data_IF_781625215606
#
_entry.id   IF_781625215606
#
_cell.length_a   1.000
_cell.length_b   1.000
_cell.length_c   1.000
_cell.angle_alpha   90.00
_cell.angle_beta   90.00
_cell.angle_gamma   90.00
#
_symmetry.space_group_name_H-M   'P 1'
#
loop_
_entity.id
_entity.type
_entity.pdbx_description
1 polymer ?
#
# COMPACT_ATOMS: atom_id res chain seq x y z
N UNK A 1 -10.80 -5.69 -11.32
CA UNK A 1 -9.35 -6.17 -11.82
C UNK A 1 -8.31 -6.08 -10.73
N UNK A 2 -8.36 -4.62 -10.28
CA UNK A 2 -6.99 -4.15 -9.17
C UNK A 2 -7.39 -4.76 -7.74
N UNK A 3 -8.43 -5.38 -7.43
CA UNK A 3 -8.93 -5.90 -6.37
C UNK A 3 -8.87 -4.53 -5.35
N UNK A 4 -9.19 -3.43 -5.23
CA UNK A 4 -9.06 -2.53 -4.58
C UNK A 4 -10.40 -1.97 -4.39
N UNK A 5 -10.61 -1.64 -3.58
CA UNK A 5 -12.20 -0.23 -3.32
C UNK A 5 -11.85 0.65 -3.80
N UNK A 6 -13.31 1.53 -4.58
CA UNK A 6 -13.21 2.65 -4.60
C UNK A 6 -12.48 3.96 -3.63
N UNK A 7 -12.76 3.50 -2.31
CA UNK A 7 -12.00 4.48 -0.81
C UNK A 7 -10.76 4.00 -1.42
N UNK A 8 -10.35 2.95 -1.86
CA UNK A 8 -8.55 3.19 -1.71
C UNK A 8 -8.40 3.14 -2.89
N UNK A 9 -8.49 3.82 -3.97
CA UNK A 9 -8.30 3.99 -5.78
C UNK A 9 -8.56 5.71 -5.37
N UNK A 10 -8.80 6.29 -4.28
CA UNK A 10 -9.35 7.53 -4.03
C UNK A 10 -8.09 8.11 -3.33
N UNK A 11 -8.03 7.25 -2.16
CA UNK A 11 -6.71 7.22 -1.71
C UNK A 11 -5.26 7.21 -1.55
N UNK A 12 -5.16 6.42 -3.13
CA UNK A 12 -3.91 6.58 -3.97
C UNK A 12 -4.20 7.54 -4.88
N UNK A 13 -5.14 8.12 -5.67
CA UNK A 13 -5.01 9.13 -6.16
C UNK A 13 -4.50 10.59 -5.57
N UNK A 14 -5.19 11.20 -4.45
CA UNK A 14 -4.95 12.04 -3.45
C UNK A 14 -3.55 11.69 -2.62
N UNK A 15 -2.70 11.09 -3.25
CA UNK A 15 -1.29 10.43 -2.59
C UNK A 15 -1.61 10.26 -0.83
N UNK A 16 -2.64 10.19 -0.57
CA UNK A 16 -3.01 9.38 0.84
C UNK A 16 -2.31 7.83 1.19
N UNK A 17 -2.62 6.93 -0.37
CA UNK A 17 -1.76 5.80 0.35
C UNK A 17 -0.93 5.43 -0.62
N UNK A 18 0.20 4.58 -0.59
CA UNK A 18 0.89 4.25 -1.55
C UNK A 18 0.94 2.15 -1.31
N UNK A 19 0.97 2.04 -3.24
CA UNK A 19 0.41 0.76 -3.50
C UNK A 19 1.96 0.10 -4.21
N UNK A 20 2.26 -0.91 -3.73
CA UNK A 20 3.17 -2.07 -4.37
C UNK A 20 2.91 -2.40 -5.55
N UNK A 21 3.62 -1.85 -6.36
CA UNK A 21 3.56 -2.16 -7.85
C UNK A 21 4.31 -3.18 -8.22
N UNK A 22 5.16 -3.87 -8.03
CA UNK A 22 6.43 -4.93 -7.99
C UNK A 22 5.58 -6.50 -7.22
N UNK A 23 6.47 -7.14 -8.26
CA UNK A 23 6.68 -8.30 -7.27
C UNK A 23 7.25 -8.59 -6.63
N UNK A 24 7.15 -9.44 -4.61
CA UNK A 24 8.20 -8.98 -3.90
C UNK A 24 8.60 -10.65 -3.96
N UNK A 25 9.87 -10.89 -3.88
CA UNK A 25 9.83 -12.44 -3.60
C UNK A 25 10.28 -12.70 -2.26
N UNK A 26 10.26 -14.17 -2.16
CA UNK A 26 9.99 -14.58 -0.44
C UNK A 26 11.50 -13.87 0.70
N UNK A 27 12.77 -14.24 -0.67
CA UNK A 27 14.17 -13.59 -0.47
C UNK A 27 14.27 -11.83 -0.25
N UNK A 28 13.60 -11.58 -0.81
CA UNK A 28 13.25 -9.83 -0.58
C UNK A 28 12.32 -9.76 0.68
N UNK A 29 11.51 -10.51 1.04
CA UNK A 29 10.62 -10.65 2.34
C UNK A 29 11.78 -10.79 3.57
N UNK A 30 12.38 -11.67 3.17
CA UNK A 30 13.81 -11.92 4.48
C UNK A 30 14.39 -10.89 4.55
N UNK A 31 15.18 -10.10 3.95
CA UNK A 31 15.72 -9.12 3.81
C UNK A 31 15.36 -7.76 4.75
N UNK A 32 14.04 -7.89 4.24
CA UNK A 32 13.26 -6.40 5.22
C UNK A 32 13.28 -6.85 6.40
N UNK A 33 12.91 -8.30 6.73
CA UNK A 33 12.39 -8.36 8.15
C UNK A 33 13.73 -8.10 8.80
N UNK A 34 15.32 -8.88 8.46
CA UNK A 34 16.44 -8.41 8.85
C UNK A 34 17.13 -7.58 9.31
N UNK A 35 16.57 -6.43 8.31
CA UNK A 35 16.70 -5.08 8.06
C UNK A 35 16.56 -4.46 9.71
N UNK A 36 14.52 -4.53 9.78
CA UNK A 36 14.04 -3.93 10.26
C UNK A 36 14.28 -4.89 12.13
N UNK A 37 14.43 -5.55 11.56
CA UNK A 37 15.18 -6.24 13.84
C UNK A 37 16.34 -5.60 13.86
N UNK A 38 17.14 -5.23 12.64
CA UNK A 38 18.26 -4.70 13.46
C UNK A 38 17.95 -2.88 13.53
N UNK A 39 16.99 -2.43 12.91
CA UNK A 39 16.55 -1.24 13.41
C UNK A 39 16.23 -1.10 15.20
N UNK A 40 15.23 -2.38 14.65
CA UNK A 40 15.02 -2.75 16.17
C UNK A 40 15.64 -2.87 17.51
N UNK A 41 16.33 -3.56 16.62
CA UNK A 41 17.68 -3.85 17.97
C UNK A 41 18.65 -2.43 18.62
N UNK A 42 18.82 -1.52 17.10
CA UNK A 42 19.51 -0.66 17.70
C UNK A 42 18.94 0.47 18.68
N UNK A 43 17.40 0.61 17.98
CA UNK A 43 16.51 1.30 19.15
C UNK A 43 16.67 1.15 20.53
N UNK A 44 16.32 0.13 20.56
CA UNK A 44 16.15 -0.66 21.97
C UNK A 44 17.47 -0.52 22.92
N UNK A 45 18.42 -0.42 21.93
CA UNK A 45 19.97 -0.22 22.72
C UNK A 45 20.30 1.06 23.11
N UNK A 46 19.72 2.13 22.02
CA UNK A 46 19.55 3.54 22.27
C UNK A 46 18.29 3.87 23.67
N UNK A 47 17.34 3.21 23.53
CA UNK A 47 16.36 3.48 24.75
C UNK A 47 17.04 2.99 26.23
N UNK A 48 17.69 1.48 26.18
CA UNK A 48 18.48 1.30 27.67
C UNK A 48 19.54 2.23 27.91
N UNK A 49 20.20 3.15 27.29
CA UNK A 49 21.61 3.67 27.59
C UNK A 49 20.51 4.72 28.12
N UNK A 50 19.60 5.83 27.15
CA UNK A 50 18.99 6.49 27.57
C UNK A 50 18.14 6.35 29.23
N UNK A 51 17.57 5.38 29.27
CA UNK A 51 17.02 4.53 30.67
C UNK A 51 18.80 4.79 31.49
N UNK A 52 19.47 4.44 31.14
CA UNK A 52 20.76 4.49 32.79
C UNK A 52 21.15 5.72 32.85
N UNK A 53 21.52 6.70 31.69
CA UNK A 53 21.44 8.07 32.03
C UNK A 53 20.64 8.60 32.82
N UNK A 54 19.58 8.81 32.32
CA UNK A 54 18.31 9.03 33.17
C UNK A 54 17.93 8.88 35.26
N UNK A 55 18.47 7.51 34.64
CA UNK A 55 18.51 6.68 36.62
C UNK A 55 19.77 7.20 37.07
N UNK A 56 21.08 7.81 36.51
CA UNK A 56 22.03 7.96 36.95
C UNK A 56 21.68 9.27 37.35
N UNK A 57 20.90 10.25 36.95
CA UNK A 57 20.39 11.77 37.17
C UNK A 57 19.29 11.90 37.91
N UNK A 58 18.43 10.67 38.59
CA UNK A 58 17.36 10.57 39.47
C UNK A 58 17.84 10.18 40.76
N UNK A 59 17.91 11.69 41.53
CA UNK A 59 18.45 11.26 43.13
C UNK A 59 16.91 11.35 43.79
N UNK A 60 15.84 11.13 43.74
CA UNK A 60 14.52 10.63 43.88
C UNK A 60 14.05 9.65 43.39
N UNK A 61 12.97 8.54 44.71
CA UNK A 61 12.46 7.75 44.58
C UNK A 61 10.99 8.24 43.57
N UNK A 62 10.62 9.19 43.38
CA UNK A 62 9.53 9.28 42.62
C UNK A 62 9.74 9.66 41.12
N UNK A 63 10.77 10.03 41.02
CA UNK A 63 11.59 10.04 39.51
C UNK A 63 11.76 9.17 39.44
N UNK A 64 12.95 8.41 39.86
CA UNK A 64 12.54 6.86 39.36
C UNK A 64 11.93 6.06 38.92
N UNK A 65 10.78 6.47 39.25
CA UNK A 65 9.46 5.61 38.90
C UNK A 65 8.53 6.04 37.91
N UNK A 66 8.90 7.31 37.63
CA UNK A 66 8.06 8.01 36.53
C UNK A 66 9.44 7.89 34.94
N UNK A 67 10.69 7.82 35.52
CA UNK A 67 11.51 7.19 34.58
C UNK A 67 11.11 5.79 34.25
N UNK A 68 10.88 5.18 34.96
CA UNK A 68 10.74 3.46 35.06
C UNK A 68 9.15 3.09 34.22
N UNK A 69 8.30 4.15 34.10
CA UNK A 69 6.67 4.53 33.43
C UNK A 69 7.21 4.72 32.38
N UNK A 70 8.20 5.73 31.83
CA UNK A 70 8.39 6.27 29.91
C UNK A 70 9.08 5.23 29.53
N UNK A 71 10.11 4.56 30.62
CA UNK A 71 10.86 3.29 29.44
C UNK A 71 10.06 2.21 29.22
N UNK A 72 9.22 1.84 30.06
CA UNK A 72 8.33 0.96 29.89
C UNK A 72 7.26 1.05 28.54
N UNK A 73 6.21 2.85 28.97
CA UNK A 73 5.56 3.01 27.86
C UNK A 73 6.51 3.42 26.11
N UNK A 74 7.64 3.37 26.29
CA UNK A 74 8.35 4.32 24.98
C UNK A 74 8.99 2.27 24.61
N UNK A 75 9.01 1.52 25.45
CA UNK A 75 9.63 0.10 24.87
C UNK A 75 7.99 -0.45 24.14
N UNK A 76 7.17 -0.32 24.92
CA UNK A 76 5.73 -0.67 24.49
C UNK A 76 5.28 -0.59 22.88
N UNK A 77 5.66 0.93 22.61
CA UNK A 77 5.24 1.60 21.42
C UNK A 77 6.21 1.30 20.27
N UNK A 78 8.13 0.53 20.50
CA UNK A 78 8.46 0.01 19.84
C UNK A 78 7.82 -1.68 19.09
N UNK A 79 7.73 -1.66 21.02
CA UNK A 79 7.26 -3.33 20.41
C UNK A 79 5.78 -3.11 19.55
N UNK A 80 4.67 -2.54 19.87
CA UNK A 80 3.76 -2.55 18.80
C UNK A 80 4.32 -2.40 17.48
N UNK A 81 5.13 -1.02 17.36
CA UNK A 81 5.68 -0.52 15.94
C UNK A 81 6.42 -1.76 15.13
N UNK A 82 6.66 -2.35 15.76
CA UNK A 82 7.27 -3.60 15.29
C UNK A 82 6.85 -4.90 14.55
N UNK A 83 5.42 -4.98 15.46
CA UNK A 83 4.74 -6.26 15.64
C UNK A 83 3.45 -5.73 14.29
N UNK A 84 3.87 -4.51 14.17
CA UNK A 84 2.19 -4.04 13.28
C UNK A 84 3.72 -4.08 11.66
N UNK A 85 4.66 -3.75 11.65
CA UNK A 85 5.46 -3.68 10.55
C UNK A 85 5.47 -5.34 10.30
N UNK A 86 5.94 -6.19 11.18
CA UNK A 86 5.85 -7.74 11.15
C UNK A 86 4.91 -7.77 9.94
N UNK A 87 3.26 -7.66 10.54
CA UNK A 87 2.14 -8.52 10.17
C UNK A 87 1.97 -7.56 8.29
N UNK A 88 2.20 -6.38 8.15
CA UNK A 88 2.49 -5.61 6.92
C UNK A 88 3.73 -6.35 6.14
N UNK A 89 4.33 -6.56 6.24
CA UNK A 89 5.80 -7.57 5.46
C UNK A 89 4.65 -8.99 5.16
N UNK A 90 4.40 -9.54 6.23
CA UNK A 90 3.42 -10.90 5.70
C UNK A 90 2.59 -10.92 4.48
N UNK A 91 1.52 -9.56 4.48
CA UNK A 91 0.59 -9.70 4.01
C UNK A 91 0.77 -8.80 2.53
N UNK A 92 2.40 -8.66 2.36
CA UNK A 92 3.01 -8.05 0.97
C UNK A 92 2.77 -8.35 0.04
N UNK A 93 2.10 -8.04 -1.36
CA UNK A 93 1.76 -8.74 -2.18
C UNK A 93 1.43 -7.51 -3.09
N UNK A 94 1.81 -7.69 -4.47
CA UNK A 94 1.21 -6.44 -5.58
C UNK A 94 -0.28 -6.34 -5.36
N UNK A 95 -0.39 -4.74 -5.58
CA UNK A 95 -1.81 -4.14 -4.91
C UNK A 95 -1.85 -4.15 -3.41
N UNK A 96 -1.02 -4.55 -2.44
CA UNK A 96 -1.28 -4.20 -1.06
C UNK A 96 -0.31 -2.70 -0.74
N UNK A 97 -2.11 -2.10 -0.25
CA UNK A 97 -1.65 -0.78 0.25
C UNK A 97 -1.20 -0.27 1.60
N UNK A 98 -0.66 0.74 1.82
CA UNK A 98 0.27 1.30 3.16
C UNK A 98 -0.06 2.44 2.93
N UNK A 99 0.27 3.67 4.39
CA UNK A 99 -0.20 4.81 4.82
C UNK A 99 1.29 5.76 3.76
N UNK A 100 0.75 6.93 3.73
CA UNK A 100 2.34 7.42 3.53
C UNK A 100 2.76 7.24 5.03
N UNK A 101 2.65 7.69 6.02
CA UNK A 101 3.49 7.63 7.23
C UNK A 101 4.31 6.47 7.30
N UNK A 102 3.88 5.20 7.17
CA UNK A 102 4.22 4.12 7.27
C UNK A 102 5.26 3.95 6.03
N UNK A 103 5.41 4.17 4.30
CA UNK A 103 6.06 4.59 3.47
C UNK A 103 7.28 5.57 3.75
N UNK A 104 6.94 6.62 4.45
CA UNK A 104 8.31 7.48 4.61
C UNK A 104 9.08 7.06 5.76
N UNK A 105 8.65 6.53 7.13
CA UNK A 105 8.97 6.22 8.42
C UNK A 105 10.06 4.76 7.88
N UNK A 106 9.40 4.03 7.20
CA UNK A 106 10.01 2.41 7.09
C UNK A 106 10.29 2.00 5.77
N UNK A 107 9.21 2.11 4.59
CA UNK A 107 9.69 1.85 3.52
C UNK A 107 10.71 2.42 2.39
N UNK A 108 10.78 3.68 2.72
CA UNK A 108 11.73 4.77 1.65
C UNK A 108 13.00 4.42 1.70
N UNK A 109 13.02 3.79 3.27
CA UNK A 109 15.24 3.18 2.98
C UNK A 109 15.25 2.09 2.28
N UNK A 110 13.86 1.73 1.91
CA UNK A 110 14.09 0.04 0.77
C UNK A 110 13.50 0.20 -0.41
N UNK A 111 13.70 1.87 -0.70
CA UNK A 111 13.24 2.20 -2.37
C UNK A 111 14.23 1.36 -3.13
N UNK A 112 15.50 0.96 -2.58
CA UNK A 112 16.14 0.35 -3.86
C UNK A 112 15.24 -0.99 -4.17
N UNK A 113 15.07 -1.71 -3.57
CA UNK A 113 14.45 -3.20 -3.28
C UNK A 113 12.88 -3.18 -3.08
N UNK A 114 12.39 -2.18 -3.28
CA UNK A 114 10.65 -2.42 -3.07
C UNK A 114 10.27 -0.90 -3.93
N UNK A 115 9.57 -1.12 -4.71
CA UNK A 115 8.82 -0.03 -5.57
C UNK A 115 7.77 0.60 -5.23
N UNK A 116 7.29 1.22 -4.00
CA UNK A 116 5.68 1.73 -3.94
C UNK A 116 5.81 2.86 -4.87
N UNK A 117 4.46 3.05 -5.06
CA UNK A 117 3.78 4.15 -5.82
C UNK A 117 2.44 4.49 -5.34
N UNK A 118 2.35 6.20 -5.55
CA UNK A 118 0.60 6.54 -5.39
C UNK A 118 0.34 7.58 -6.27
N UNK A 119 -0.84 7.84 -6.79
CA UNK A 119 -1.01 8.73 -7.26
C UNK A 119 -1.50 7.85 -9.23
N UNK A 120 -2.04 8.55 -9.98
CA UNK A 120 -2.42 8.03 -11.19
C UNK A 120 -1.36 6.86 -12.02
N UNK A 121 -0.08 7.51 -11.59
CA UNK A 121 0.85 6.22 -12.09
C UNK A 121 0.94 5.11 -11.58
N UNK A 122 0.47 4.65 -10.46
CA UNK A 122 0.85 3.40 -9.54
C UNK A 122 -0.15 2.61 -9.92
N UNK A 123 -1.57 3.28 -10.44
CA UNK A 123 -2.89 2.73 -10.86
C UNK A 123 -2.11 2.23 -12.44
N UNK A 124 -1.56 3.11 -12.93
CA UNK A 124 -1.58 2.52 -14.52
C UNK A 124 -0.14 1.37 -14.76
N UNK A 125 0.82 1.38 -13.66
CA UNK A 125 1.00 0.44 -13.75
C UNK A 125 1.02 -1.02 -13.39
N UNK A 126 0.15 -0.82 -12.14
CA UNK A 126 -0.88 -2.12 -12.09
C UNK A 126 -1.68 -2.43 -13.03
N UNK A 127 -2.56 -1.31 -13.69
CA UNK A 127 -2.86 -2.23 -14.79
C UNK A 127 -2.20 -2.27 -16.12
N UNK A 128 -1.41 -2.15 -16.43
CA UNK A 128 0.09 -2.58 -17.10
C UNK A 128 0.18 -3.73 -16.70
N UNK A 129 0.23 -4.27 -15.64
CA UNK A 129 0.48 -5.88 -14.98
C UNK A 129 -0.58 -6.42 -15.12
N UNK A 130 -1.61 -6.66 -15.82
CA UNK A 130 -2.77 -7.26 -15.23
C UNK A 130 -2.49 -8.02 -16.65
N UNK A 131 -2.61 -9.17 -17.02
CA UNK A 131 -3.13 -10.27 -18.00
C UNK A 131 -4.38 -10.82 -18.37
N UNK A 132 -4.80 -9.68 -19.35
CA UNK A 132 -6.47 -10.45 -19.73
C UNK A 132 -6.70 -11.52 -19.17
N UNK A 133 -6.03 -12.47 -20.11
CA UNK A 133 -6.51 -13.89 -20.14
C UNK A 133 -6.65 -14.89 -18.86
N UNK A 134 -5.25 -14.32 -18.47
CA UNK A 134 -5.11 -15.33 -17.07
C UNK A 134 -6.17 -14.75 -15.66
N UNK A 135 -6.23 -13.11 -16.01
CA UNK A 135 -7.40 -12.98 -15.24
C UNK A 135 -9.10 -13.18 -15.44
N UNK A 136 -9.58 -13.51 -16.57
CA UNK A 136 -10.49 -14.41 -17.51
C UNK A 136 -10.84 -15.49 -16.73
N UNK A 137 -10.00 -16.39 -16.91
CA UNK A 137 -9.86 -17.83 -16.22
C UNK A 137 -9.29 -17.71 -14.68
N UNK A 138 -9.09 -16.64 -13.97
CA UNK A 138 -8.89 -16.49 -12.41
C UNK A 138 -10.82 -16.40 -12.18
N UNK A 139 -10.87 -15.42 -13.00
CA UNK A 139 -12.86 -14.93 -12.62
C UNK A 139 -13.89 -16.34 -12.65
N UNK A 140 -13.47 -16.95 -13.75
CA UNK A 140 -14.58 -18.12 -13.98
C UNK A 140 -14.35 -19.08 -12.64
N UNK A 141 -12.90 -19.32 -12.64
CA UNK A 141 -13.25 -20.52 -11.38
C UNK A 141 -13.28 -19.52 -9.91
N UNK A 142 -13.50 -18.39 -9.98
CA UNK A 142 -13.78 -17.43 -8.97
C UNK A 142 -15.46 -17.73 -8.52
N UNK A 143 -15.68 -18.07 -9.77
CA UNK A 143 -17.53 -17.66 -9.93
C UNK A 143 -18.27 -18.77 -9.80
N UNK A 144 -17.35 -19.96 -9.98
CA UNK A 144 -17.91 -21.57 -9.37
C UNK A 144 -17.58 -21.62 -7.86
N UNK A 145 -16.93 -20.77 -7.02
CA UNK A 145 -16.74 -21.31 -6.04
C UNK A 145 -17.99 -19.68 -5.12
N UNK A 146 -18.34 -19.16 -5.91
CA UNK A 146 -19.18 -18.08 -5.51
C UNK A 146 -20.58 -18.68 -4.83
N UNK A 147 -21.05 -18.52 -3.64
CA UNK A 147 -22.11 -19.05 -3.36
C UNK A 147 -23.66 -17.58 -3.37
N UNK A 148 -22.80 -16.51 -3.11
CA UNK A 148 -23.71 -15.21 -3.10
C UNK A 148 -23.94 -14.87 -4.41
N UNK A 149 -25.59 -14.69 -5.21
CA UNK A 149 -25.89 -13.85 -6.15
C UNK A 149 -25.76 -12.53 -6.29
N UNK A 150 -25.42 -11.75 -5.61
CA UNK A 150 -24.76 -10.56 -5.42
C UNK A 150 -23.84 -10.45 -6.27
N UNK A 151 -22.86 -11.18 -5.39
CA UNK A 151 -20.81 -11.59 -5.64
C UNK A 151 -21.14 -12.38 -6.98
N UNK A 152 -22.07 -12.65 -7.49
CA UNK A 152 -22.46 -14.02 -9.01
C UNK A 152 -22.27 -12.62 -9.96
N UNK A 153 -23.17 -11.62 -9.41
CA UNK A 153 -22.99 -10.80 -10.56
C UNK A 153 -22.33 -9.82 -10.56
N UNK A 154 -21.51 -9.37 -9.51
CA UNK A 154 -20.14 -8.72 -10.01
C UNK A 154 -19.33 -9.41 -10.39
N UNK A 155 -19.14 -10.53 -9.84
CA UNK A 155 -17.98 -11.14 -11.20
C UNK A 155 -18.53 -11.78 -12.66
N UNK A 156 -19.53 -11.80 -12.81
CA UNK A 156 -19.96 -11.95 -14.11
C UNK A 156 -19.12 -10.50 -15.15
N UNK A 157 -20.05 -9.62 -14.62
CA UNK A 157 -19.93 -8.19 -15.10
C UNK A 157 -18.76 -7.77 -15.16
N UNK A 158 -17.87 -8.11 -14.54
CA UNK A 158 -16.37 -8.44 -14.29
C UNK A 158 -16.00 -9.22 -15.73
N UNK A 159 -16.09 -10.40 -15.73
CA UNK A 159 -15.99 -11.00 -16.83
C UNK A 159 -16.46 -10.86 -18.41
N UNK A 160 -17.24 -10.57 -18.11
CA UNK A 160 -17.75 -9.30 -19.49
C UNK A 160 -17.03 -8.11 -20.14
N UNK A 161 -16.71 -7.52 -18.87
CA UNK A 161 -15.45 -6.57 -19.09
C UNK A 161 -14.40 -6.95 -19.81
N UNK A 162 -13.87 -8.23 -18.99
CA UNK A 162 -12.48 -8.38 -19.53
C UNK A 162 -12.88 -9.10 -20.78
N UNK A 163 -13.68 -9.97 -21.18
CA UNK A 163 -13.78 -10.13 -22.40
C UNK A 163 -13.64 -9.06 -23.68
N UNK A 164 -14.72 -7.89 -23.75
CA UNK A 164 -14.95 -6.91 -24.35
C UNK A 164 -13.23 -6.26 -24.30
N UNK A 165 -12.47 -6.23 -23.44
CA UNK A 165 -11.21 -5.75 -23.11
C UNK A 165 -10.53 -6.57 -24.70
N UNK A 166 -10.62 -8.14 -24.16
CA UNK A 166 -9.94 -8.97 -25.08
C UNK A 166 -10.04 -8.88 -26.51
N UNK A 167 -11.69 -8.81 -26.67
CA UNK A 167 -12.13 -8.72 -28.10
C UNK A 167 -11.77 -7.95 -28.72
N UNK A 168 -11.68 -6.77 -28.25
CA UNK A 168 -11.48 -5.03 -29.12
C UNK A 168 -9.83 -4.74 -28.66
N UNK A 169 -9.23 -5.54 -28.38
CA UNK A 169 -7.46 -5.31 -28.12
C UNK A 169 -7.17 -4.23 -27.56
N UNK A 170 -8.03 -3.98 -26.50
CA UNK A 170 -7.95 -2.51 -25.62
C UNK A 170 -7.25 -3.12 -24.50
N UNK A 171 -5.56 -2.66 -24.49
CA UNK A 171 -5.13 -2.81 -22.57
C UNK A 171 -6.22 -2.33 -21.62
N UNK A 172 -5.88 -2.98 -20.15
CA UNK A 172 -6.34 -2.13 -19.42
C UNK A 172 -6.08 -0.77 -19.26
N UNK A 173 -4.33 -0.49 -19.48
CA UNK A 173 -4.10 0.55 -19.25
C UNK A 173 -4.55 2.11 -19.86
N UNK A 174 -5.41 2.01 -20.92
CA UNK A 174 -6.20 2.66 -21.74
C UNK A 174 -7.04 3.52 -20.84
N UNK A 175 -7.38 2.73 -19.94
CA UNK A 175 -8.54 3.11 -18.80
C UNK A 175 -7.82 4.60 -18.28
N UNK A 176 -6.42 4.75 -18.02
CA UNK A 176 -5.71 6.08 -17.58
C UNK A 176 -5.66 6.55 -18.82
N UNK A 177 -6.23 7.89 -19.03
CA UNK A 177 -5.88 8.79 -19.80
C UNK A 177 -4.82 9.60 -19.71
N UNK A 178 -3.96 9.76 -20.62
CA UNK A 178 -2.83 10.42 -20.43
C UNK A 178 -3.02 11.87 -21.71
N UNK A 179 -3.76 11.39 -22.57
CA UNK A 179 -3.76 12.98 -23.65
C UNK A 179 -5.25 13.08 -23.96
N UNK A 180 -5.53 14.03 -23.93
CA UNK A 180 -7.26 14.48 -24.01
C UNK A 180 -7.18 15.22 -24.76
N UNK A 181 -7.70 15.27 -26.10
CA UNK A 181 -8.14 16.09 -27.18
C UNK A 181 -8.98 17.02 -26.38
N UNK A 182 -8.57 17.89 -27.13
CA UNK A 182 -9.40 19.06 -26.68
C UNK A 182 -9.92 20.32 -28.12
N UNK A 183 -11.11 20.41 -28.08
CA UNK A 183 -11.58 20.68 -29.10
C UNK A 183 -11.21 22.53 -29.15
N UNK A 184 -10.53 23.03 -30.64
CA UNK A 184 -10.30 24.79 -30.91
C UNK A 184 -11.08 25.27 -30.39
N UNK A 185 -10.66 26.66 -30.00
CA UNK A 185 -11.39 27.24 -29.60
C UNK A 185 -12.45 28.04 -30.66
N UNK A 186 -12.25 27.99 -31.65
CA UNK A 186 -13.22 28.90 -33.06
C UNK A 186 -14.75 27.52 -33.02
N UNK A 187 -14.23 26.53 -32.57
CA UNK A 187 -15.54 24.90 -32.19
C UNK A 187 -15.94 24.84 -31.58
N UNK A 188 -16.02 25.54 -30.20
CA UNK A 188 -16.61 25.59 -29.36
C UNK A 188 -18.00 26.11 -28.97
N UNK A 189 -19.08 25.57 -28.77
CA UNK A 189 -20.20 26.08 -28.28
C UNK A 189 -20.07 27.51 -27.14
N UNK A 190 -20.63 28.70 -27.13
CA UNK A 190 -20.84 29.84 -26.97
C UNK A 190 -22.09 29.31 -25.34
N UNK A 191 -21.39 29.18 -24.23
CA UNK A 191 -22.78 29.00 -23.13
C UNK A 191 -22.34 30.69 -22.62
N UNK A 192 -23.89 30.99 -22.75
CA UNK A 192 -24.44 32.09 -21.68
C UNK A 192 -24.26 31.35 -20.34
N UNK A 193 -23.84 31.95 -19.51
CA UNK A 193 -23.79 31.70 -17.78
C UNK A 193 -24.66 32.74 -17.62
N UNK A 194 -25.63 32.28 -16.75
CA UNK A 194 -26.63 32.94 -16.12
C UNK A 194 -26.20 33.19 -14.89
#
# INVERSE_FOLDING_TARGET
MLNLSSNEIDKILSFVKYVLVQDITEDTKKKIKEKIKEDYEKRMEELKVLYKEELEKADDKKKQKDTDRLFQENKDDIDKEMNRLKSIIADLNIGSTILESDYRNIFCQFADIITFQSGPEALLKMLQSINVQKEIKRRIKQYTQVKSEDQRKKVINLIKLLINLHVSDVKPENMVIRKLPVIPPDLRPVVQLE
#
